data_IF_143380856195
#
_entry.id   IF_143380856195
#
_cell.length_a   1.000
_cell.length_b   1.000
_cell.length_c   1.000
_cell.angle_alpha   90.00
_cell.angle_beta   90.00
_cell.angle_gamma   90.00
#
_symmetry.space_group_name_H-M   'P 1'
#
loop_
_entity.id
_entity.type
_entity.pdbx_description
1 polymer ?
#
# COMPACT_ATOMS: atom_id res chain seq x y z
N UNK A 1 2.19 1.15 47.72
CA UNK A 1 3.36 1.25 47.14
C UNK A 1 4.44 1.65 48.49
N UNK A 2 5.37 1.20 48.73
CA UNK A 2 6.31 0.72 49.67
C UNK A 2 7.03 2.01 49.12
N UNK A 3 6.83 3.24 50.49
CA UNK A 3 7.69 4.11 50.17
C UNK A 3 8.81 3.86 51.39
N UNK A 4 10.08 4.60 50.73
CA UNK A 4 11.18 4.86 51.93
C UNK A 4 11.34 5.79 52.58
N UNK A 5 12.49 5.31 53.88
CA UNK A 5 12.53 6.07 55.12
C UNK A 5 12.41 7.71 54.59
N UNK A 6 12.86 7.97 53.54
CA UNK A 6 13.29 9.68 53.00
C UNK A 6 11.75 9.97 51.99
N UNK A 7 10.23 8.84 52.61
CA UNK A 7 9.46 9.70 52.03
C UNK A 7 9.46 9.66 50.43
N UNK A 8 10.52 8.57 49.40
CA UNK A 8 10.25 8.95 47.96
C UNK A 8 9.60 7.05 47.57
N UNK A 9 8.91 7.09 46.94
CA UNK A 9 8.15 6.09 46.19
C UNK A 9 9.12 5.16 45.76
N UNK A 10 9.34 4.01 46.57
CA UNK A 10 10.24 2.67 46.04
C UNK A 10 9.44 2.50 44.42
N UNK A 11 10.37 2.73 43.22
CA UNK A 11 9.59 2.06 42.30
C UNK A 11 10.54 0.71 42.42
N UNK A 12 9.39 -0.36 41.96
CA UNK A 12 10.03 -1.53 41.79
C UNK A 12 11.20 -1.06 40.07
N UNK A 13 12.04 -1.82 40.00
CA UNK A 13 12.48 -1.89 38.84
C UNK A 13 11.31 -2.89 37.98
N UNK A 14 10.94 -2.17 36.95
CA UNK A 14 10.13 -2.46 35.70
C UNK A 14 10.97 -3.48 35.27
N UNK A 15 10.74 -4.64 34.96
CA UNK A 15 11.10 -6.08 34.19
C UNK A 15 10.89 -5.13 33.00
N UNK A 16 12.00 -4.86 31.99
CA UNK A 16 12.03 -4.48 30.97
C UNK A 16 11.35 -5.05 29.61
N UNK A 17 10.10 -5.26 30.01
CA UNK A 17 8.97 -6.01 29.28
C UNK A 17 8.77 -5.05 28.04
N UNK A 18 9.84 -4.62 27.30
CA UNK A 18 9.34 -4.46 25.63
C UNK A 18 10.59 -4.39 24.62
N UNK A 19 11.86 -5.19 24.79
CA UNK A 19 12.46 -5.66 23.38
C UNK A 19 11.88 -6.95 23.59
N UNK A 20 10.54 -6.77 23.02
CA UNK A 20 9.93 -8.52 22.34
C UNK A 20 10.92 -8.46 20.90
N UNK A 21 12.04 -9.49 21.22
CA UNK A 21 12.49 -10.19 20.39
C UNK A 21 11.24 -10.39 19.02
N UNK A 22 11.00 -9.19 17.89
CA UNK A 22 10.33 -9.37 17.13
C UNK A 22 10.74 -10.55 16.28
N UNK A 23 10.08 -11.99 16.25
CA UNK A 23 10.31 -13.14 15.61
C UNK A 23 10.66 -12.41 14.09
N UNK A 24 11.76 -13.02 13.28
CA UNK A 24 12.00 -12.89 12.01
C UNK A 24 10.59 -12.89 11.06
N UNK A 25 10.06 -13.61 11.50
CA UNK A 25 8.48 -14.49 10.58
C UNK A 25 7.24 -13.22 11.12
N UNK A 26 7.46 -12.92 11.90
CA UNK A 26 6.27 -12.11 12.32
C UNK A 26 7.14 -10.27 12.07
N UNK A 27 8.06 -9.86 11.77
CA UNK A 27 8.58 -8.55 10.93
C UNK A 27 8.42 -9.05 9.60
N UNK A 28 8.27 -10.33 9.32
CA UNK A 28 8.36 -10.38 7.61
C UNK A 28 6.98 -10.48 7.46
N UNK A 29 5.63 -10.98 8.13
CA UNK A 29 4.23 -10.80 8.14
C UNK A 29 3.95 -9.53 8.17
N UNK A 30 3.97 -8.88 9.29
CA UNK A 30 4.38 -7.24 9.01
C UNK A 30 4.60 -6.10 7.65
N UNK A 31 5.63 -6.98 7.11
CA UNK A 31 6.27 -6.41 5.57
C UNK A 31 5.16 -6.90 4.67
N UNK A 32 4.74 -8.13 4.85
CA UNK A 32 3.56 -8.61 3.75
C UNK A 32 2.47 -7.69 3.95
N UNK A 33 1.57 -7.62 4.97
CA UNK A 33 0.48 -6.97 5.13
C UNK A 33 0.73 -5.10 4.67
N UNK A 34 1.65 -5.12 4.99
CA UNK A 34 2.51 -3.53 4.76
C UNK A 34 1.97 -2.89 3.17
N UNK A 35 2.62 -4.22 1.94
CA UNK A 35 2.80 -4.05 1.05
C UNK A 35 0.81 -4.81 0.23
N UNK A 36 0.51 -5.59 0.81
CA UNK A 36 -0.94 -5.83 0.98
C UNK A 36 -2.13 -4.38 1.05
N UNK A 37 -1.91 -4.13 1.65
CA UNK A 37 -3.13 -2.75 2.30
C UNK A 37 -3.31 -2.34 1.38
N UNK A 38 -1.85 -1.18 0.88
CA UNK A 38 -1.82 -0.16 0.19
C UNK A 38 -2.21 -0.09 -1.56
N UNK A 39 -2.73 -1.87 -1.76
CA UNK A 39 -3.42 -2.28 -3.27
C UNK A 39 -4.41 -1.44 -3.44
N UNK A 40 -4.54 -1.38 -4.77
CA UNK A 40 -5.83 -0.35 -5.35
C UNK A 40 -6.33 -1.65 -6.46
N UNK A 41 -7.88 -1.12 -6.38
CA UNK A 41 -8.35 -2.34 -7.40
C UNK A 41 -8.36 -0.57 -8.54
N UNK A 42 -7.25 -1.32 -9.92
CA UNK A 42 -7.63 0.27 -11.22
C UNK A 42 -8.90 -0.24 -11.51
N UNK A 43 -10.15 0.43 -11.91
CA UNK A 43 -10.91 0.66 -12.54
C UNK A 43 -11.24 0.25 -14.04
N UNK A 44 -10.15 -0.52 -13.89
CA UNK A 44 -10.38 -1.18 -15.33
C UNK A 44 -10.37 -2.72 -15.61
N UNK A 45 -11.12 -3.20 -16.43
CA UNK A 45 -11.76 -4.40 -16.59
C UNK A 45 -10.76 -5.19 -17.30
N UNK A 46 -9.25 -5.16 -17.54
CA UNK A 46 -8.00 -6.18 -17.56
C UNK A 46 -6.85 -6.15 -16.82
N UNK A 47 -7.26 -6.06 -15.55
CA UNK A 47 -6.42 -6.71 -14.17
C UNK A 47 -6.11 -8.78 -14.56
N UNK A 48 -4.74 -8.16 -14.65
CA UNK A 48 -3.99 -9.78 -14.78
C UNK A 48 -4.50 -10.76 -13.49
N UNK A 49 -4.82 -11.69 -13.37
CA UNK A 49 -5.07 -12.41 -12.30
C UNK A 49 -4.10 -12.59 -11.47
N UNK A 50 -4.08 -12.07 -10.18
CA UNK A 50 -2.99 -12.76 -8.64
C UNK A 50 -2.04 -11.43 -9.06
N UNK A 51 -2.35 -9.94 -9.62
CA UNK A 51 -1.54 -8.73 -9.40
C UNK A 51 -2.44 -8.17 -8.39
N UNK A 52 -1.55 -7.26 -8.11
CA UNK A 52 -1.52 -5.67 -7.32
C UNK A 52 -1.50 -4.70 -8.19
N UNK A 53 -1.75 -3.63 -8.02
CA UNK A 53 -2.00 -2.57 -8.50
C UNK A 53 -1.69 -1.09 -7.41
N UNK A 54 -0.85 -0.53 -7.37
CA UNK A 54 -0.01 0.86 -7.14
C UNK A 54 0.40 1.46 -8.04
N UNK A 55 -0.04 3.45 -7.19
CA UNK A 55 0.60 4.40 -8.21
C UNK A 55 1.11 5.73 -7.32
N UNK A 56 2.13 6.48 -7.93
CA UNK A 56 2.50 7.39 -7.38
C UNK A 56 3.14 6.62 -6.33
N UNK A 57 3.23 7.69 -5.18
CA UNK A 57 4.41 7.49 -4.28
C UNK A 57 3.87 6.11 -3.68
N UNK A 58 2.87 5.40 -3.59
CA UNK A 58 2.68 4.01 -2.88
C UNK A 58 3.15 3.06 -3.87
N UNK A 59 3.47 3.53 -5.14
CA UNK A 59 4.43 2.64 -6.12
C UNK A 59 5.65 2.51 -5.42
N UNK A 60 6.45 3.66 -5.12
CA UNK A 60 7.82 4.06 -5.17
C UNK A 60 7.96 3.09 -3.56
N UNK A 61 6.96 3.29 -3.03
CA UNK A 61 6.98 3.15 -1.41
C UNK A 61 7.23 1.80 -1.21
N UNK A 62 6.43 0.28 -2.00
CA UNK A 62 6.18 -0.72 -2.25
C UNK A 62 7.48 -1.21 -2.79
N UNK A 63 8.26 -0.47 -4.09
CA UNK A 63 9.38 -1.33 -4.39
C UNK A 63 10.48 -1.33 -3.06
N UNK A 64 10.52 -0.13 -2.21
CA UNK A 64 11.36 -0.24 -1.43
C UNK A 64 11.30 -1.32 -0.20
N UNK A 65 10.05 -1.41 -0.09
CA UNK A 65 9.49 -2.26 1.00
C UNK A 65 9.60 -3.62 0.32
N UNK A 66 9.47 -4.25 -0.70
CA UNK A 66 10.00 -5.19 -1.19
C UNK A 66 11.32 -5.89 -1.36
N UNK A 67 12.19 -4.71 -1.91
CA UNK A 67 13.39 -4.69 -1.68
C UNK A 67 14.16 -4.75 -0.12
N UNK A 68 13.72 -3.99 0.78
CA UNK A 68 13.97 -4.50 2.35
C UNK A 68 13.33 -5.39 3.04
N UNK A 69 12.25 -6.10 2.64
CA UNK A 69 11.31 -7.55 3.08
C UNK A 69 12.77 -8.61 2.28
N UNK A 70 13.33 -8.75 0.98
CA UNK A 70 13.94 -9.39 0.53
C UNK A 70 15.43 -9.50 0.94
N UNK A 71 16.08 -8.30 1.29
CA UNK A 71 17.45 -8.05 2.36
C UNK A 71 17.05 -8.80 3.72
N UNK A 72 15.70 -8.71 4.24
CA UNK A 72 15.67 -9.35 5.45
C UNK A 72 15.58 -10.56 5.38
N UNK A 73 14.67 -11.10 4.61
CA UNK A 73 14.49 -12.36 4.48
C UNK A 73 16.39 -13.44 4.40
N UNK A 74 17.01 -12.48 3.75
CA UNK A 74 18.28 -13.31 3.45
C UNK A 74 19.12 -12.94 4.47
N UNK A 75 18.99 -12.01 5.35
CA UNK A 75 19.39 -12.04 6.78
C UNK A 75 19.44 -13.03 7.57
N UNK A 76 18.24 -13.06 7.51
CA UNK A 76 17.81 -14.54 8.68
C UNK A 76 17.85 -15.84 8.05
N UNK A 77 18.12 -15.82 6.52
CA UNK A 77 18.09 -17.23 5.88
C UNK A 77 16.41 -18.05 5.74
N UNK A 78 15.49 -16.97 5.97
CA UNK A 78 14.30 -17.81 5.69
C UNK A 78 14.02 -17.55 3.97
N UNK A 79 13.09 -18.86 3.59
CA UNK A 79 13.06 -19.06 2.63
C UNK A 79 11.38 -19.12 1.93
N UNK A 80 11.00 -19.64 3.59
CA UNK A 80 8.99 -19.76 3.52
C UNK A 80 8.97 -19.31 4.92
N UNK A 81 7.98 -19.17 5.31
CA UNK A 81 7.51 -18.90 6.55
C UNK A 81 5.79 -19.00 6.94
N UNK A 82 5.26 -19.36 7.68
CA UNK A 82 3.89 -19.44 7.97
C UNK A 82 3.23 -17.93 9.04
N UNK A 83 2.34 -17.61 8.38
CA UNK A 83 2.58 -16.16 8.83
C UNK A 83 1.42 -16.31 10.38
N UNK A 84 2.24 -15.68 11.80
CA UNK A 84 1.83 -16.02 12.79
C UNK A 84 0.45 -15.75 13.05
N UNK A 85 -0.13 -14.67 12.35
CA UNK A 85 -1.34 -13.92 12.33
C UNK A 85 -2.65 -14.40 11.82
N UNK A 86 -2.23 -15.25 10.68
CA UNK A 86 -3.39 -15.97 9.09
C UNK A 86 -3.18 -17.53 9.58
N UNK A 87 -1.73 -17.84 10.21
CA UNK A 87 -1.60 -19.21 9.60
C UNK A 87 -1.52 -19.53 8.20
N UNK A 88 -1.45 -18.66 7.69
CA UNK A 88 -1.16 -18.95 6.19
C UNK A 88 0.41 -19.09 5.97
N UNK A 89 0.79 -20.52 5.22
CA UNK A 89 1.86 -21.31 4.58
C UNK A 89 2.54 -19.73 3.43
N UNK A 90 4.00 -19.33 3.23
CA UNK A 90 4.34 -18.23 2.19
C UNK A 90 5.37 -19.04 2.06
N UNK A 91 5.36 -18.70 0.81
CA UNK A 91 6.98 -19.11 0.56
C UNK A 91 7.50 -17.91 -0.42
N UNK A 92 8.49 -17.57 0.16
CA UNK A 92 9.12 -16.19 -0.32
C UNK A 92 9.60 -15.73 -1.57
N UNK A 93 9.86 -16.69 -2.61
CA UNK A 93 10.33 -17.24 -3.72
C UNK A 93 9.15 -16.49 -4.60
N UNK A 94 7.64 -17.00 -4.86
CA UNK A 94 6.57 -17.16 -5.48
C UNK A 94 5.87 -15.43 -4.89
N UNK A 95 5.96 -15.35 -3.98
CA UNK A 95 5.52 -14.24 -2.83
C UNK A 95 6.15 -13.20 -3.40
N UNK A 96 7.34 -12.45 -3.72
CA UNK A 96 8.12 -11.78 -4.05
C UNK A 96 8.37 -11.69 -5.94
N UNK A 97 8.38 -12.83 -6.70
CA UNK A 97 7.80 -12.59 -8.24
C UNK A 97 6.29 -12.32 -8.44
N UNK A 98 4.90 -12.55 -7.56
CA UNK A 98 4.00 -12.08 -7.67
C UNK A 98 4.05 -10.10 -7.50
N UNK A 99 4.97 -9.65 -6.36
CA UNK A 99 5.38 -8.56 -6.44
C UNK A 99 5.86 -7.98 -7.40
N UNK A 100 6.91 -8.01 -7.88
CA UNK A 100 7.54 -8.01 -9.07
C UNK A 100 6.95 -7.52 -10.23
N UNK A 101 5.60 -8.37 -10.62
CA UNK A 101 5.24 -8.40 -11.52
C UNK A 101 3.80 -7.81 -11.40
N UNK A 102 3.28 -7.10 -10.32
CA UNK A 102 2.51 -6.44 -9.59
C UNK A 102 3.31 -5.04 -9.93
N UNK A 103 4.57 -4.68 -9.48
CA UNK A 103 5.28 -3.37 -9.88
C UNK A 103 5.78 -3.15 -11.00
N UNK A 104 5.84 -3.99 -11.95
CA UNK A 104 6.08 -3.84 -13.31
C UNK A 104 4.56 -3.68 -13.80
N UNK A 105 3.38 -4.20 -13.65
CA UNK A 105 2.19 -3.93 -14.36
C UNK A 105 1.61 -2.45 -14.00
N UNK A 106 1.65 -1.93 -12.45
CA UNK A 106 1.54 -0.67 -11.63
C UNK A 106 2.24 0.33 -12.42
N UNK A 107 3.62 0.33 -12.76
CA UNK A 107 4.43 1.05 -13.91
C UNK A 107 3.97 1.12 -14.99
N UNK A 108 3.67 0.13 -15.59
CA UNK A 108 3.16 0.40 -16.87
C UNK A 108 1.46 1.10 -17.12
N UNK A 109 0.99 0.47 -16.05
CA UNK A 109 -0.66 1.30 -15.95
C UNK A 109 -0.78 2.41 -15.86
N UNK A 110 -0.01 3.01 -14.42
CA UNK A 110 -0.16 4.30 -13.83
C UNK A 110 -0.39 5.27 -15.10
N UNK A 111 0.81 5.39 -15.88
CA UNK A 111 0.59 6.26 -16.59
C UNK A 111 -0.69 6.52 -17.59
N UNK A 112 -1.00 5.48 -18.12
CA UNK A 112 -2.23 5.01 -18.93
C UNK A 112 -3.20 5.31 -18.59
N UNK A 113 -3.23 5.13 -17.55
CA UNK A 113 -4.36 5.41 -16.30
C UNK A 113 -4.77 7.17 -15.62
N UNK A 114 -3.15 7.65 -15.82
CA UNK A 114 -3.52 9.07 -15.48
C UNK A 114 -4.01 9.79 -16.70
N UNK A 115 -3.27 9.34 -17.77
CA UNK A 115 -3.83 9.83 -19.46
C UNK A 115 -5.75 9.66 -19.68
N UNK A 116 -5.95 8.90 -19.45
CA UNK A 116 -7.65 8.45 -19.57
C UNK A 116 -7.74 9.39 -18.65
N UNK A 117 -7.85 9.41 -17.40
CA UNK A 117 -8.27 10.62 -16.30
C UNK A 117 -8.17 11.58 -16.63
N UNK A 118 -6.92 12.23 -17.48
CA UNK A 118 -7.27 13.67 -18.25
C UNK A 118 -7.96 13.34 -19.49
N UNK A 119 -8.24 13.23 -20.15
CA UNK A 119 -9.09 12.87 -21.19
C UNK A 119 -10.33 12.55 -20.68
N UNK A 120 -10.90 12.08 -20.17
CA UNK A 120 -12.57 12.02 -19.73
C UNK A 120 -12.20 12.72 -18.79
N UNK A 121 -11.36 14.12 -17.89
CA UNK A 121 -12.04 15.32 -17.58
C UNK A 121 -11.74 16.35 -18.23
N UNK A 122 -11.12 16.51 -19.44
CA UNK A 122 -11.19 17.20 -20.09
C UNK A 122 -12.40 16.89 -21.19
N UNK A 123 -12.86 15.70 -21.85
CA UNK A 123 -14.04 15.68 -22.46
C UNK A 123 -15.53 16.14 -21.31
N UNK A 124 -15.80 16.43 -20.16
CA UNK A 124 -16.15 16.55 -19.27
C UNK A 124 -16.47 18.02 -18.99
N UNK A 125 -15.26 18.68 -19.42
CA UNK A 125 -15.50 20.46 -19.20
C UNK A 125 -16.19 20.82 -20.71
N UNK A 126 -15.64 19.99 -21.49
CA UNK A 126 -15.73 20.47 -23.09
C UNK A 126 -17.35 20.41 -23.08
N UNK A 127 -17.97 19.26 -22.44
CA UNK A 127 -19.39 19.19 -22.60
C UNK A 127 -20.03 19.85 -21.98
N UNK A 128 -19.66 20.32 -20.55
CA UNK A 128 -20.31 21.47 -19.69
C UNK A 128 -20.05 22.90 -20.43
N UNK A 129 -19.02 22.93 -20.99
CA UNK A 129 -18.80 24.28 -21.57
C UNK A 129 -20.05 24.54 -22.66
N UNK A 130 -20.29 23.72 -23.74
CA UNK A 130 -21.40 23.08 -24.98
C UNK A 130 -22.46 23.70 -23.93
N UNK A 131 -22.88 22.69 -23.18
CA UNK A 131 -24.09 22.99 -22.22
C UNK A 131 -23.98 24.24 -21.93
N UNK A 132 -23.42 24.81 -20.96
CA UNK A 132 -23.09 26.67 -20.94
C UNK A 132 -23.58 27.53 -21.46
N UNK A 133 -22.97 27.51 -22.98
CA UNK A 133 -23.35 28.15 -24.21
C UNK A 133 -24.87 27.64 -25.00
N UNK A 134 -24.88 26.50 -25.38
CA UNK A 134 -26.63 26.40 -25.46
C UNK A 134 -27.80 26.96 -24.60
N UNK A 135 -27.60 27.37 -23.65
CA UNK A 135 -28.22 27.55 -22.49
C UNK A 135 -28.43 28.98 -22.37
N UNK A 136 -27.31 29.61 -22.66
CA UNK A 136 -27.23 30.83 -22.84
C UNK A 136 -27.39 31.53 -24.00
N UNK A 137 -27.47 31.01 -25.13
CA UNK A 137 -28.32 31.38 -26.62
C UNK A 137 -29.53 30.67 -26.67
N UNK A 138 -30.04 29.78 -25.76
CA UNK A 138 -31.93 29.77 -25.37
C UNK A 138 -32.04 31.18 -24.91
N UNK A 139 -31.57 31.73 -23.54
CA UNK A 139 -31.65 32.23 -22.76
C UNK A 139 -31.92 34.26 -23.58
N UNK A 140 -30.78 34.15 -24.61
CA UNK A 140 -30.96 35.40 -25.56
C UNK A 140 -32.20 35.48 -26.16
N UNK A 141 -32.47 34.34 -27.34
CA UNK A 141 -33.63 34.14 -27.76
C UNK A 141 -35.59 34.69 -27.29
N UNK A 142 -34.94 34.10 -26.15
CA UNK A 142 -36.57 34.77 -25.19
C UNK A 142 -36.80 36.18 -24.87
N UNK A 143 -35.71 36.76 -25.59
CA UNK A 143 -36.19 38.13 -25.07
C UNK A 143 -36.78 39.02 -26.79
#
# INVERSE_FOLDING_TARGET
MPINEKGEFIREPSHNKSELEIQPEAQLASMKEGLLVQSTHPDFSQKPPDVLFWQGARLEHNKELNQKMRQYAEQYNITEFTDPYTNEHMVLSDFFDKIERSIVYSSEMGPRIEEHNKQTKDADEEEKAKLRRMLFDKLSKNE
#
